data_IF_505845236582
#
_entry.id   IF_505845236582
#
_cell.length_a   1.000
_cell.length_b   1.000
_cell.length_c   1.000
_cell.angle_alpha   90.00
_cell.angle_beta   90.00
_cell.angle_gamma   90.00
#
_symmetry.space_group_name_H-M   'P 1'
#
loop_
_entity.id
_entity.type
_entity.pdbx_description
1 polymer ?
#
# COMPACT_ATOMS: atom_id res chain seq x y z
N UNK A 1 -6.68 -25.32 8.08
CA UNK A 1 -6.62 -26.69 7.98
C UNK A 1 -6.09 -26.27 6.49
N UNK A 2 -6.56 -25.28 5.35
CA UNK A 2 -5.72 -25.48 3.95
C UNK A 2 -4.08 -24.61 4.50
N UNK A 3 -3.84 -24.08 5.87
CA UNK A 3 -2.71 -23.42 5.71
C UNK A 3 -1.81 -24.27 6.15
N UNK A 4 -1.92 -25.35 7.01
CA UNK A 4 -1.34 -26.51 7.16
C UNK A 4 -1.15 -27.66 6.07
N UNK A 5 -1.91 -28.17 5.61
CA UNK A 5 -1.88 -28.40 4.22
C UNK A 5 -0.61 -28.04 2.96
N UNK A 6 -1.48 -26.72 2.94
CA UNK A 6 -0.52 -25.49 1.78
C UNK A 6 1.06 -25.71 2.37
N UNK A 7 1.48 -25.87 3.81
CA UNK A 7 2.60 -25.35 3.82
C UNK A 7 3.67 -27.08 4.53
N UNK A 8 2.44 -28.12 4.09
CA UNK A 8 3.35 -29.81 4.80
C UNK A 8 2.90 -29.27 6.21
N UNK A 9 2.51 -28.71 7.47
CA UNK A 9 2.36 -28.55 8.46
C UNK A 9 1.95 -29.60 9.85
N UNK A 10 2.11 -30.67 8.51
CA UNK A 10 1.26 -31.89 9.25
C UNK A 10 2.77 -32.66 10.04
N UNK A 11 1.74 -33.65 10.72
CA UNK A 11 2.95 -34.33 11.63
C UNK A 11 3.59 -35.38 10.75
N UNK A 12 5.01 -35.71 10.80
CA UNK A 12 5.70 -36.26 10.66
C UNK A 12 5.95 -37.99 10.85
N UNK A 13 4.78 -38.55 10.87
CA UNK A 13 3.87 -39.85 10.68
C UNK A 13 4.05 -40.16 9.29
N UNK A 14 4.26 -41.27 9.00
CA UNK A 14 3.41 -41.81 7.99
C UNK A 14 2.13 -41.30 7.59
N UNK A 15 2.02 -40.83 6.09
CA UNK A 15 0.18 -40.68 6.03
C UNK A 15 0.12 -41.37 5.13
N UNK A 16 -1.28 -41.77 5.64
CA UNK A 16 -2.31 -42.89 5.17
C UNK A 16 -3.76 -42.48 4.25
N UNK A 17 -4.40 -43.07 3.92
CA UNK A 17 -5.75 -43.00 3.26
C UNK A 17 -6.36 -43.85 4.74
N UNK A 18 -7.80 -43.56 4.80
CA UNK A 18 -8.18 -44.34 5.79
C UNK A 18 -8.24 -45.67 5.88
N UNK A 19 -8.77 -46.40 5.05
CA UNK A 19 -8.60 -47.50 4.19
C UNK A 19 -6.73 -48.23 4.36
N UNK A 20 -5.29 -47.55 4.81
CA UNK A 20 -4.71 -47.69 5.29
C UNK A 20 -3.59 -47.90 4.08
N UNK A 21 -3.94 -47.34 2.78
CA UNK A 21 -2.87 -46.89 1.94
C UNK A 21 -1.74 -45.70 2.10
N UNK A 22 -0.59 -46.25 1.90
CA UNK A 22 0.39 -44.77 2.55
C UNK A 22 0.38 -43.65 1.63
N UNK A 23 0.39 -42.80 1.74
CA UNK A 23 0.35 -41.38 1.15
C UNK A 23 1.66 -40.96 0.90
N UNK A 24 1.93 -40.19 0.09
CA UNK A 24 3.26 -38.97 0.02
C UNK A 24 2.34 -37.88 -0.99
N UNK A 25 2.49 -37.00 -0.30
CA UNK A 25 2.43 -35.15 -1.02
C UNK A 25 3.62 -34.81 -1.46
N UNK A 26 3.83 -35.27 -3.07
CA UNK A 26 4.48 -34.47 -3.59
C UNK A 26 4.42 -32.55 -4.01
N UNK A 27 3.05 -32.44 -4.38
CA UNK A 27 2.93 -31.30 -4.71
C UNK A 27 1.84 -31.00 -3.58
N UNK A 28 1.28 -30.18 -2.83
CA UNK A 28 0.19 -30.01 -2.09
C UNK A 28 -1.04 -29.06 -3.04
N UNK A 29 -1.03 -28.80 -4.47
CA UNK A 29 -1.49 -27.69 -5.52
C UNK A 29 -1.49 -26.46 -5.25
N UNK A 30 -1.85 -25.94 -6.03
CA UNK A 30 -2.22 -24.40 -5.70
C UNK A 30 -3.61 -24.34 -5.17
N UNK A 31 -3.34 -22.97 -4.62
CA UNK A 31 -4.55 -23.06 -3.48
C UNK A 31 -5.94 -21.89 -4.05
N UNK A 32 -6.73 -22.51 -4.45
CA UNK A 32 -8.19 -21.93 -5.16
C UNK A 32 -8.37 -20.47 -4.44
N UNK A 33 -8.76 -19.98 -4.52
CA UNK A 33 -9.60 -18.38 -4.03
C UNK A 33 -11.19 -18.52 -4.56
N UNK A 34 -11.51 -18.89 -5.57
CA UNK A 34 -12.61 -19.41 -6.23
C UNK A 34 -13.23 -20.00 -6.02
N UNK A 35 -15.23 -20.36 -6.54
CA UNK A 35 -15.48 -21.62 -6.54
C UNK A 35 -15.07 -23.06 -6.95
N UNK A 36 -15.16 -24.30 -5.96
CA UNK A 36 -14.48 -25.77 -6.55
C UNK A 36 -13.45 -25.64 -5.70
N UNK A 37 -12.79 -26.72 -6.11
CA UNK A 37 -11.92 -27.07 -5.02
C UNK A 37 -10.83 -26.40 -4.71
N UNK A 38 -10.68 -26.79 -3.36
CA UNK A 38 -9.57 -26.05 -2.33
C UNK A 38 -8.34 -25.93 -2.92
N UNK A 39 -7.68 -26.51 -3.14
CA UNK A 39 -6.24 -27.05 -3.99
C UNK A 39 -6.48 -27.29 -5.41
N UNK A 40 -6.01 -27.02 -6.52
CA UNK A 40 -5.64 -27.29 -7.98
C UNK A 40 -4.44 -28.06 -8.47
N UNK A 41 -4.33 -28.71 -8.89
CA UNK A 41 -3.24 -29.62 -9.63
C UNK A 41 -2.39 -30.22 -8.33
N UNK A 42 -3.06 -30.62 -7.44
CA UNK A 42 -2.07 -31.30 -6.84
C UNK A 42 -0.97 -32.49 -6.93
N UNK A 43 -0.06 -33.14 -6.80
CA UNK A 43 0.59 -34.18 -7.35
C UNK A 43 0.67 -35.06 -6.03
N UNK A 44 0.06 -36.05 -5.96
CA UNK A 44 -0.05 -37.21 -4.46
C UNK A 44 0.67 -38.68 -5.00
N UNK A 45 1.24 -39.48 -3.96
CA UNK A 45 1.22 -41.03 -4.70
C UNK A 45 0.33 -41.48 -3.49
N UNK A 46 -0.33 -42.31 -4.02
CA UNK A 46 -1.03 -43.38 -2.99
C UNK A 46 -0.76 -45.07 -3.62
N UNK A 47 -0.05 -45.81 -2.88
CA UNK A 47 0.47 -46.85 -2.81
C UNK A 47 1.71 -46.53 -3.74
N UNK A 48 1.77 -47.27 -4.73
CA UNK A 48 2.37 -46.77 -6.35
C UNK A 48 1.85 -46.10 -7.37
N UNK A 49 0.69 -45.69 -7.15
CA UNK A 49 -0.01 -44.81 -7.78
C UNK A 49 0.37 -43.76 -7.97
N UNK A 50 0.56 -42.55 -8.99
CA UNK A 50 0.85 -40.99 -8.97
C UNK A 50 -0.59 -40.64 -9.87
N UNK A 51 -1.37 -39.59 -8.89
CA UNK A 51 -2.26 -39.20 -9.06
C UNK A 51 -1.63 -37.62 -9.08
N UNK A 52 -2.78 -37.28 -10.23
CA UNK A 52 -2.80 -35.51 -10.39
C UNK A 52 -3.90 -34.90 -10.71
N UNK A 53 -4.83 -34.15 -9.67
CA UNK A 53 -5.65 -33.28 -9.72
C UNK A 53 -6.06 -32.72 -8.47
N UNK A 54 -7.56 -32.23 -7.70
CA UNK A 54 -7.96 -31.43 -6.62
C UNK A 54 -7.48 -32.21 -5.56
N UNK A 55 -7.65 -31.13 -4.35
CA UNK A 55 -7.92 -31.25 -3.39
C UNK A 55 -8.69 -31.03 -2.77
N UNK A 56 -9.92 -31.64 -1.43
CA UNK A 56 -11.11 -30.50 -1.14
C UNK A 56 -10.27 -30.84 0.58
N UNK A 57 -10.70 -29.90 1.43
CA UNK A 57 -10.59 -30.06 2.67
C UNK A 57 -11.63 -29.30 3.63
N UNK A 58 -12.11 -30.28 4.96
CA UNK A 58 -12.85 -29.87 5.26
C UNK A 58 -12.81 -30.17 6.88
N UNK A 59 -13.06 -29.48 7.91
CA UNK A 59 -13.32 -30.04 9.06
C UNK A 59 -13.91 -31.72 9.99
N UNK A 60 -15.24 -31.36 9.05
CA UNK A 60 -15.65 -32.95 9.29
C UNK A 60 -15.85 -33.32 7.71
N UNK A 61 -15.75 -34.87 7.75
CA UNK A 61 -15.90 -35.27 6.53
C UNK A 61 -17.38 -35.39 5.84
N UNK A 62 -17.95 -35.12 6.98
CA UNK A 62 -19.80 -34.97 6.64
C UNK A 62 -19.79 -33.82 6.06
N UNK A 63 -18.98 -32.69 5.81
CA UNK A 63 -19.14 -31.39 5.53
C UNK A 63 -19.14 -31.65 4.29
N UNK A 64 -18.85 -32.59 3.48
CA UNK A 64 -18.58 -33.01 2.00
C UNK A 64 -20.46 -32.75 0.89
N UNK A 65 -21.21 -33.51 2.16
CA UNK A 65 -22.67 -33.88 2.30
C UNK A 65 -23.11 -32.08 2.73
N UNK A 66 -22.90 -32.11 3.27
CA UNK A 66 -23.68 -30.93 3.96
C UNK A 66 -23.73 -29.58 2.71
N UNK A 67 -22.13 -29.42 2.08
CA UNK A 67 -21.94 -28.16 0.94
C UNK A 67 -22.41 -28.97 -0.51
N UNK A 68 -23.11 -29.73 -0.69
CA UNK A 68 -23.98 -30.66 -1.45
C UNK A 68 -22.11 -31.25 -2.73
N UNK A 69 -20.88 -31.22 -2.32
CA UNK A 69 -20.48 -31.60 -3.46
C UNK A 69 -20.32 -33.09 -4.27
N UNK A 70 -21.12 -33.79 -3.69
CA UNK A 70 -21.33 -35.32 -4.24
C UNK A 70 -22.54 -34.95 -5.46
N UNK A 71 -22.98 -33.72 -5.24
CA UNK A 71 -24.41 -33.64 -6.42
C UNK A 71 -23.13 -32.55 -7.25
N UNK A 72 -22.23 -32.06 -7.16
CA UNK A 72 -21.41 -30.91 -7.74
C UNK A 72 -20.38 -31.86 -8.71
N UNK A 73 -20.73 -32.23 -10.50
CA UNK A 73 -19.52 -32.42 -11.18
C UNK A 73 -17.81 -31.84 -11.30
N UNK A 74 -17.78 -30.90 -10.65
CA UNK A 74 -17.03 -30.21 -10.71
C UNK A 74 -15.76 -30.74 -9.33
N UNK A 75 -16.24 -31.10 -8.73
CA UNK A 75 -15.75 -32.08 -7.69
C UNK A 75 -15.41 -33.51 -7.88
N UNK A 76 -15.53 -33.81 -9.28
CA UNK A 76 -15.46 -35.51 -9.46
C UNK A 76 -13.72 -35.58 -9.72
N UNK A 77 -13.02 -34.52 -10.30
CA UNK A 77 -11.46 -33.78 -10.15
C UNK A 77 -10.85 -34.60 -9.09
N UNK A 78 -11.45 -34.60 -7.99
CA UNK A 78 -10.90 -34.47 -6.74
C UNK A 78 -10.68 -36.01 -6.38
N UNK A 79 -8.99 -36.20 -6.12
CA UNK A 79 -8.21 -37.03 -6.11
C UNK A 79 -8.20 -37.70 -4.11
N UNK A 80 -8.13 -36.77 -3.89
CA UNK A 80 -8.01 -37.07 -2.27
C UNK A 80 -9.01 -35.73 -1.29
N UNK A 81 -9.96 -36.48 -0.52
CA UNK A 81 -10.41 -35.68 0.82
C UNK A 81 -9.44 -35.26 1.92
N UNK A 82 -9.62 -34.12 2.47
CA UNK A 82 -8.94 -34.23 4.04
C UNK A 82 -9.66 -33.76 4.38
N UNK A 83 -9.77 -34.29 6.09
CA UNK A 83 -10.35 -34.02 7.18
C UNK A 83 -9.88 -34.14 8.43
N UNK A 84 -10.27 -33.55 9.80
CA UNK A 84 -9.79 -33.20 10.73
C UNK A 84 -10.18 -34.38 11.48
N UNK A 85 -11.78 -34.46 10.82
CA UNK A 85 -12.94 -35.67 11.37
C UNK A 85 -13.17 -35.86 10.65
N UNK A 86 -13.60 -37.63 10.46
CA UNK A 86 -13.40 -38.58 9.91
C UNK A 86 -15.19 -39.27 10.18
N UNK A 87 -16.06 -39.00 10.15
CA UNK A 87 -17.66 -39.25 9.83
C UNK A 87 -18.06 -39.62 9.30
N UNK A 88 -17.87 -39.30 8.05
CA UNK A 88 -18.43 -40.02 7.07
C UNK A 88 -17.64 -40.24 5.77
N UNK A 89 -17.70 -40.90 4.70
CA UNK A 89 -17.06 -41.26 3.52
C UNK A 89 -17.63 -40.68 2.05
N UNK A 90 -16.62 -39.55 1.54
CA UNK A 90 -16.90 -38.78 0.56
C UNK A 90 -17.25 -39.69 -0.69
N UNK A 91 -18.29 -39.53 -1.35
CA UNK A 91 -18.58 -40.14 -3.12
C UNK A 91 -18.51 -39.18 -3.85
N UNK A 92 -17.91 -39.03 -5.30
CA UNK A 92 -18.31 -38.11 -6.43
C UNK A 92 -19.93 -38.67 -7.05
N UNK A 93 -20.23 -37.66 -8.20
CA UNK A 93 -21.60 -37.62 -8.17
C UNK A 93 -22.10 -38.72 -8.95
N UNK A 94 -21.19 -39.83 -9.72
CA UNK A 94 -20.89 -41.13 -10.00
C UNK A 94 -21.03 -42.00 -8.81
N UNK A 95 -21.03 -41.91 -7.55
CA UNK A 95 -21.17 -42.61 -6.76
C UNK A 95 -20.05 -43.36 -5.78
N UNK A 96 -18.95 -43.05 -7.22
CA UNK A 96 -17.38 -43.26 -6.51
C UNK A 96 -16.32 -43.19 -5.09
N UNK A 97 -16.19 -43.75 -4.14
CA UNK A 97 -15.62 -43.48 -3.17
C UNK A 97 -14.50 -42.61 -3.51
N UNK A 98 -13.87 -41.17 -3.03
CA UNK A 98 -12.58 -40.37 -3.10
C UNK A 98 -11.75 -41.16 -1.96
N UNK A 99 -10.45 -41.41 -2.32
CA UNK A 99 -9.63 -41.21 -1.37
C UNK A 99 -8.98 -40.84 -0.03
N UNK A 100 -9.85 -40.72 0.97
CA UNK A 100 -9.67 -39.92 2.25
C UNK A 100 -8.65 -39.99 3.18
N UNK A 101 -7.86 -38.73 4.11
CA UNK A 101 -7.30 -38.73 4.90
C UNK A 101 -7.33 -38.26 6.10
N UNK A 102 -7.06 -38.34 7.31
CA UNK A 102 -7.22 -37.63 8.27
C UNK A 102 -5.96 -36.81 8.60
N UNK A 103 -6.04 -35.40 8.76
CA UNK A 103 -5.67 -34.42 9.00
C UNK A 103 -4.89 -33.91 10.38
N UNK A 104 -3.89 -34.67 10.63
CA UNK A 104 -3.26 -34.65 12.10
C UNK A 104 -1.91 -33.27 12.31
N UNK A 105 -2.23 -32.62 12.70
CA UNK A 105 -1.27 -31.79 13.19
C UNK A 105 -0.92 -31.56 14.63
N UNK A 106 -0.02 -30.87 14.73
CA UNK A 106 0.81 -30.67 16.09
C UNK A 106 -0.13 -29.23 16.69
N UNK A 107 -0.63 -30.01 18.18
CA UNK A 107 -1.30 -28.55 18.53
C UNK A 107 -1.05 -27.44 18.78
N UNK A 108 0.25 -27.12 19.13
CA UNK A 108 1.22 -25.78 19.26
C UNK A 108 1.07 -24.82 17.90
N UNK A 109 0.54 -25.92 16.75
CA UNK A 109 0.39 -24.49 15.13
C UNK A 109 -1.26 -24.27 15.79
N UNK A 110 -1.83 -24.49 16.33
CA UNK A 110 -3.35 -23.61 16.67
C UNK A 110 -3.05 -23.03 18.38
N UNK A 111 -2.39 -23.61 18.99
CA UNK A 111 -1.94 -22.28 20.23
C UNK A 111 -1.15 -20.83 19.27
N UNK A 112 -0.40 -21.03 18.94
CA UNK A 112 0.40 -20.16 17.93
C UNK A 112 -0.25 -19.58 17.22
N UNK A 113 -1.39 -19.92 16.09
CA UNK A 113 -1.94 -19.44 15.87
C UNK A 113 -3.50 -18.22 16.70
N UNK A 114 -3.99 -18.84 17.56
CA UNK A 114 -4.90 -18.20 18.57
C UNK A 114 -4.03 -17.10 19.67
N UNK A 115 -2.43 -17.42 19.45
CA UNK A 115 -1.79 -16.14 20.47
C UNK A 115 -1.40 -14.95 19.50
N UNK A 116 -1.48 -15.42 17.81
CA UNK A 116 -1.50 -14.34 16.99
C UNK A 116 -2.05 -13.34 17.12
N UNK A 117 -3.20 -14.28 16.84
CA UNK A 117 -4.78 -13.25 16.63
C UNK A 117 -5.16 -12.50 17.87
N UNK A 118 -4.89 -13.03 18.95
CA UNK A 118 -5.21 -12.43 20.39
C UNK A 118 -4.49 -11.59 20.88
N UNK A 119 -3.23 -11.17 20.62
CA UNK A 119 -2.24 -10.36 21.20
C UNK A 119 -2.76 -9.07 20.95
N UNK A 120 -2.60 -8.30 21.99
CA UNK A 120 -2.44 -6.85 21.80
C UNK A 120 -1.53 -6.40 21.67
N UNK A 121 -0.15 -6.52 22.04
CA UNK A 121 0.75 -6.10 21.68
C UNK A 121 1.26 -5.96 20.38
N UNK A 122 1.38 -5.36 19.64
CA UNK A 122 1.83 -4.98 18.26
C UNK A 122 3.49 -5.07 18.30
N UNK A 123 3.91 -5.42 16.92
CA UNK A 123 3.62 -6.71 16.18
C UNK A 123 3.30 -7.95 17.13
N UNK A 124 2.31 -8.97 17.07
CA UNK A 124 1.92 -10.42 17.40
C UNK A 124 3.62 -10.73 17.86
N UNK A 125 4.47 -11.32 16.68
CA UNK A 125 5.32 -12.24 16.12
C UNK A 125 6.82 -11.21 16.48
N UNK A 126 7.03 -10.55 17.47
CA UNK A 126 8.01 -9.08 18.10
C UNK A 126 9.02 -10.47 18.98
N UNK A 127 8.65 -11.37 19.24
CA UNK A 127 9.74 -11.93 20.55
C UNK A 127 10.55 -12.91 19.09
N UNK A 128 10.33 -13.70 18.31
CA UNK A 128 11.06 -14.03 16.60
C UNK A 128 11.87 -12.96 16.10
N UNK A 129 11.44 -12.33 15.97
CA UNK A 129 12.01 -11.16 15.12
C UNK A 129 13.61 -11.23 15.36
N UNK A 130 14.03 -10.83 15.93
CA UNK A 130 15.65 -10.88 16.52
C UNK A 130 16.61 -12.52 16.35
N UNK A 131 15.50 -13.77 16.52
CA UNK A 131 15.97 -14.70 16.29
C UNK A 131 15.84 -15.22 14.69
N UNK A 132 15.20 -14.34 13.72
CA UNK A 132 15.14 -14.72 12.41
C UNK A 132 16.40 -14.80 11.54
N UNK A 133 16.64 -15.41 10.70
CA UNK A 133 18.09 -15.61 9.64
C UNK A 133 18.11 -14.24 9.20
N UNK A 134 18.93 -13.04 8.79
CA UNK A 134 19.12 -11.64 7.76
C UNK A 134 18.27 -11.87 6.92
N UNK A 135 18.81 -13.27 5.76
CA UNK A 135 18.52 -13.06 4.91
C UNK A 135 17.08 -13.29 4.37
N UNK A 136 16.48 -14.17 5.61
CA UNK A 136 15.10 -14.06 5.44
C UNK A 136 14.21 -13.09 5.73
N UNK A 137 14.81 -11.98 6.17
CA UNK A 137 13.90 -10.70 6.68
C UNK A 137 14.86 -9.86 5.37
N UNK A 138 15.59 -10.12 5.29
CA UNK A 138 15.87 -9.60 3.93
C UNK A 138 15.30 -9.63 2.66
N UNK A 139 15.24 -10.99 1.88
CA UNK A 139 13.83 -11.72 1.26
C UNK A 139 12.47 -10.98 1.25
N UNK A 140 12.53 -11.14 2.76
CA UNK A 140 10.91 -10.55 2.41
C UNK A 140 10.31 -9.52 2.58
N UNK A 141 11.24 -8.18 3.11
CA UNK A 141 11.43 -7.17 3.19
C UNK A 141 11.59 -6.31 1.49
N UNK A 142 12.42 -7.05 0.60
CA UNK A 142 12.71 -6.96 -0.90
C UNK A 142 11.25 -7.37 -1.52
N UNK A 143 10.40 -8.34 -0.90
CA UNK A 143 8.96 -8.63 -1.75
C UNK A 143 7.93 -7.72 -1.12
N UNK A 144 7.83 -6.99 -0.05
CA UNK A 144 7.19 -6.41 0.16
C UNK A 144 7.28 -5.19 -0.03
N UNK A 145 8.37 -4.75 -0.44
CA UNK A 145 8.92 -3.33 -1.26
C UNK A 145 8.26 -3.25 -2.59
N UNK A 146 8.29 -4.43 -3.62
CA UNK A 146 7.74 -4.90 -4.64
C UNK A 146 6.11 -4.70 -4.70
N UNK A 147 5.28 -5.66 -3.66
CA UNK A 147 4.21 -4.96 -3.45
C UNK A 147 3.48 -3.80 -2.87
N UNK A 148 4.45 -2.57 -2.09
CA UNK A 148 4.28 -1.30 -2.00
C UNK A 148 4.14 -0.65 -3.23
N UNK A 149 4.97 -1.09 -4.16
CA UNK A 149 5.03 -0.16 -5.41
C UNK A 149 4.12 -0.60 -6.21
N UNK A 150 4.20 -1.89 -6.25
CA UNK A 150 2.37 -2.09 -6.95
C UNK A 150 0.97 -1.64 -6.41
N UNK A 151 1.01 -1.76 -5.20
CA UNK A 151 -0.15 -0.94 -4.70
C UNK A 151 -0.32 0.60 -4.30
N UNK A 152 0.54 0.93 -4.85
CA UNK A 152 1.09 2.67 -5.33
C UNK A 152 0.44 2.81 -6.66
N UNK A 153 1.07 1.94 -7.42
CA UNK A 153 0.59 1.71 -8.74
C UNK A 153 -0.77 1.81 -9.02
N UNK A 154 -1.65 0.54 -8.35
CA UNK A 154 -2.63 0.80 -8.48
C UNK A 154 -3.16 1.90 -7.99
N UNK A 155 -3.14 2.76 -7.23
CA UNK A 155 -3.49 4.42 -6.69
C UNK A 155 -3.63 5.36 -7.78
N UNK A 156 -2.13 5.30 -8.56
CA UNK A 156 -1.96 6.30 -9.40
C UNK A 156 -3.14 6.10 -10.91
N UNK A 157 -3.08 4.13 -11.57
CA UNK A 157 -3.87 3.66 -12.13
C UNK A 157 -4.96 4.13 -11.96
N UNK A 158 -5.93 4.04 -10.95
CA UNK A 158 -7.36 4.92 -10.48
C UNK A 158 -7.26 5.90 -11.15
N UNK A 159 -6.48 7.46 -10.73
CA UNK A 159 -6.50 8.73 -10.75
C UNK A 159 -6.38 8.59 -12.53
N UNK A 160 -5.11 8.41 -13.16
CA UNK A 160 -5.41 7.88 -14.67
C UNK A 160 -6.73 7.64 -15.69
N UNK A 161 -7.11 6.69 -14.47
CA UNK A 161 -8.46 6.04 -15.48
C UNK A 161 -9.77 7.10 -15.25
N UNK A 162 -9.72 7.68 -14.27
CA UNK A 162 -10.68 8.97 -13.74
C UNK A 162 -10.25 9.90 -14.78
N UNK A 163 -9.50 10.26 -15.17
CA UNK A 163 -8.79 12.01 -15.96
C UNK A 163 -8.22 11.30 -17.00
N UNK A 164 -9.03 10.42 -17.61
CA UNK A 164 -8.58 10.39 -19.02
C UNK A 164 -7.01 10.28 -19.34
N UNK A 165 -6.03 9.40 -19.12
CA UNK A 165 -4.82 8.87 -19.15
C UNK A 165 -3.71 10.52 -19.07
N UNK A 166 -4.40 11.40 -18.46
CA UNK A 166 -3.65 12.44 -17.57
C UNK A 166 -2.76 12.41 -16.63
N UNK A 167 -0.94 12.04 -17.38
CA UNK A 167 -0.03 11.58 -16.00
C UNK A 167 0.61 12.92 -15.22
N UNK A 168 0.24 14.12 -16.21
CA UNK A 168 0.46 15.64 -15.22
C UNK A 168 -0.96 15.82 -14.41
N UNK A 169 -1.72 15.72 -14.69
CA UNK A 169 -3.12 15.96 -13.81
C UNK A 169 -3.02 14.63 -12.46
N UNK A 170 -2.40 13.04 -12.81
CA UNK A 170 -2.73 11.93 -11.74
C UNK A 170 -1.47 12.53 -11.41
N UNK A 171 0.07 12.89 -11.19
CA UNK A 171 1.01 13.49 -10.69
C UNK A 171 0.82 14.71 -9.82
N UNK A 172 0.12 15.76 -10.52
CA UNK A 172 -0.32 17.04 -9.56
C UNK A 172 -1.16 16.57 -7.94
N UNK A 173 -2.69 15.59 -8.35
CA UNK A 173 -3.72 14.87 -7.91
C UNK A 173 -2.58 14.10 -6.32
N UNK A 174 -1.54 13.72 -6.75
CA UNK A 174 -1.28 12.83 -6.21
C UNK A 174 0.47 13.75 -4.96
N UNK A 175 0.60 15.02 -5.77
CA UNK A 175 1.99 15.52 -5.06
C UNK A 175 0.66 16.20 -4.10
N UNK A 176 -0.45 17.11 -4.47
CA UNK A 176 -0.37 17.53 -3.60
C UNK A 176 -1.29 17.04 -2.33
N UNK A 177 -1.72 15.85 -2.34
CA UNK A 177 -2.02 14.92 -1.09
C UNK A 177 -1.36 14.25 -0.26
N UNK A 178 -0.01 14.28 -1.06
CA UNK A 178 1.04 13.97 -0.20
C UNK A 178 1.60 15.33 0.51
N UNK A 179 1.35 16.40 0.09
CA UNK A 179 1.79 17.99 0.69
C UNK A 179 0.91 17.79 2.11
N UNK A 180 0.14 17.40 1.80
CA UNK A 180 -0.83 17.63 3.23
C UNK A 180 -0.38 16.73 4.26
N UNK A 181 0.66 15.94 4.48
CA UNK A 181 1.46 15.09 5.23
C UNK A 181 0.49 14.87 6.15
N UNK A 182 -0.18 13.89 5.92
CA UNK A 182 -1.25 12.94 6.70
C UNK A 182 -2.44 13.90 6.98
N UNK A 183 -2.19 14.88 7.81
CA UNK A 183 -3.55 15.13 8.73
C UNK A 183 -4.27 16.04 7.54
N UNK A 184 -3.82 16.64 6.45
CA UNK A 184 -5.01 17.02 5.50
C UNK A 184 -4.54 16.82 4.40
N UNK A 185 -4.10 15.18 3.87
CA UNK A 185 -3.91 14.61 2.66
C UNK A 185 -4.93 14.34 1.95
N UNK A 186 -6.28 14.10 2.71
CA UNK A 186 -7.51 14.10 1.88
C UNK A 186 -7.93 15.01 1.58
N UNK A 187 -8.18 16.16 2.19
CA UNK A 187 -8.78 17.39 2.01
C UNK A 187 -7.75 18.11 0.88
N UNK A 188 -6.85 18.08 0.56
CA UNK A 188 -5.47 18.29 -0.47
C UNK A 188 -5.47 17.58 -1.73
N UNK A 189 -6.36 16.09 -1.11
CA UNK A 189 -6.72 15.56 -2.81
C UNK A 189 -7.83 16.25 -3.58
N UNK A 190 -8.84 16.43 -2.42
CA UNK A 190 -10.14 16.94 -2.71
C UNK A 190 -9.67 18.46 -3.71
N UNK A 191 -8.90 19.02 -3.11
CA UNK A 191 -8.78 20.52 -3.31
C UNK A 191 -8.34 19.88 -4.66
N UNK A 192 -7.44 19.40 -4.56
CA UNK A 192 -6.51 19.21 -6.29
C UNK A 192 -7.35 18.51 -7.29
N UNK A 193 -8.07 17.79 -7.23
CA UNK A 193 -9.54 17.68 -8.51
C UNK A 193 -10.17 18.63 -8.69
N UNK A 194 -10.77 19.54 -7.75
CA UNK A 194 -11.14 20.91 -8.72
C UNK A 194 -10.40 22.13 -9.01
N UNK A 195 -9.24 21.83 -8.99
CA UNK A 195 -8.11 22.31 -9.60
C UNK A 195 -7.64 22.31 -11.03
N UNK A 196 -8.50 23.57 -11.83
CA UNK A 196 -8.55 23.42 -13.49
C UNK A 196 -6.62 23.04 -13.77
N UNK A 197 -6.26 22.21 -13.44
CA UNK A 197 -4.47 22.67 -14.16
C UNK A 197 -4.23 23.29 -15.49
N UNK A 198 -5.07 22.79 -16.21
CA UNK A 198 -4.95 22.94 -17.81
C UNK A 198 -4.91 24.89 -17.96
N UNK A 199 -6.09 25.44 -17.04
CA UNK A 199 -6.14 26.59 -16.54
C UNK A 199 -4.90 27.05 -16.33
N UNK A 200 -4.36 26.79 -14.91
CA UNK A 200 -3.51 27.24 -14.51
C UNK A 200 -2.26 27.07 -14.73
N UNK A 201 -2.01 26.28 -16.25
CA UNK A 201 -0.76 26.13 -16.74
C UNK A 201 -0.66 27.69 -18.16
N UNK A 202 -1.58 27.80 -18.16
CA UNK A 202 -1.86 29.25 -19.07
C UNK A 202 -1.74 30.50 -18.43
N UNK A 203 -1.55 30.54 -17.11
CA UNK A 203 -1.33 31.62 -15.99
C UNK A 203 0.07 31.58 -15.40
N UNK A 204 1.14 30.41 -15.53
CA UNK A 204 2.32 29.88 -15.41
C UNK A 204 3.60 31.42 -15.48
N UNK A 205 3.33 31.83 -15.53
CA UNK A 205 4.34 33.28 -15.72
C UNK A 205 4.09 34.10 -14.93
N UNK A 206 2.64 33.67 -13.90
CA UNK A 206 2.25 34.87 -12.86
C UNK A 206 1.53 34.15 -11.37
N UNK A 207 2.91 33.88 -10.22
CA UNK A 207 2.65 32.80 -9.27
C UNK A 207 1.46 33.66 -8.60
N UNK A 208 0.97 35.20 -8.46
CA UNK A 208 -0.26 35.76 -7.97
C UNK A 208 -1.30 35.11 -8.87
N UNK A 209 -1.64 34.81 -10.00
CA UNK A 209 -2.82 34.03 -10.54
C UNK A 209 -2.71 32.56 -10.08
N UNK A 210 -1.49 32.23 -10.02
CA UNK A 210 -1.52 30.88 -9.79
C UNK A 210 -1.77 31.11 -8.07
N UNK A 211 -1.49 32.14 -7.42
CA UNK A 211 -2.00 31.13 -5.74
C UNK A 211 -3.53 32.13 -5.83
N UNK A 212 -4.31 32.89 -6.70
CA UNK A 212 -5.57 33.01 -6.83
C UNK A 212 -6.45 31.77 -7.21
N UNK A 213 -5.71 31.12 -8.21
CA UNK A 213 -6.71 29.60 -8.00
C UNK A 213 -6.41 29.30 -7.13
N UNK A 214 -5.13 28.58 -6.53
CA UNK A 214 -5.25 27.59 -5.78
C UNK A 214 -5.75 28.05 -4.28
N UNK A 215 -5.63 29.44 -4.09
CA UNK A 215 -6.17 29.65 -2.79
C UNK A 215 -7.76 29.54 -2.78
N UNK A 216 -8.61 30.41 -3.72
CA UNK A 216 -9.62 30.38 -4.37
C UNK A 216 -10.35 28.95 -4.64
N UNK A 217 -9.97 28.00 -5.24
CA UNK A 217 -10.12 26.92 -5.19
C UNK A 217 -10.49 25.76 -3.90
N UNK A 218 -9.03 26.52 -2.93
CA UNK A 218 -8.96 25.89 -1.56
C UNK A 218 -10.32 25.97 -0.69
N UNK A 219 -11.26 27.30 -1.50
CA UNK A 219 -12.38 28.10 -0.39
C UNK A 219 -11.70 28.60 0.83
N UNK A 220 -10.31 28.79 0.74
CA UNK A 220 -9.75 29.88 1.89
C UNK A 220 -9.64 31.23 1.84
N UNK A 221 -10.26 31.92 0.88
CA UNK A 221 -10.73 33.38 0.21
C UNK A 221 -12.02 33.33 1.12
N UNK A 222 -11.90 34.56 2.16
CA UNK A 222 -12.74 34.78 2.58
C UNK A 222 -14.03 35.78 2.21
N UNK A 223 -15.24 35.83 1.96
CA UNK A 223 -16.12 37.47 1.32
C UNK A 223 -15.62 38.49 1.69
N UNK A 224 -15.09 38.82 2.49
CA UNK A 224 -14.34 40.31 2.99
C UNK A 224 -13.28 39.90 3.28
N UNK A 225 -12.24 41.02 2.03
CA UNK A 225 -10.82 40.80 2.59
C UNK A 225 -10.23 41.64 4.09
N UNK A 226 -9.32 40.57 4.61
CA UNK A 226 -8.71 41.09 5.93
C UNK A 226 -8.00 42.24 5.59
N UNK A 227 -6.64 42.49 4.13
CA UNK A 227 -5.82 43.22 3.99
C UNK A 227 -6.01 43.63 2.51
N UNK A 228 -4.59 44.50 1.75
CA UNK A 228 -5.08 45.02 0.88
C UNK A 228 -4.25 43.61 0.03
N UNK A 229 -3.72 42.54 0.21
CA UNK A 229 -2.88 41.01 -0.45
C UNK A 229 -4.11 40.37 -0.78
N UNK A 230 -5.54 40.07 0.67
CA UNK A 230 -6.16 39.28 0.05
C UNK A 230 -7.57 40.22 -0.76
N UNK A 231 -7.34 41.07 -0.47
CA UNK A 231 -8.54 42.26 -1.16
C UNK A 231 -8.08 42.16 -2.48
N UNK A 232 -6.87 41.91 -3.19
CA UNK A 232 -6.44 41.87 -4.70
C UNK A 232 -6.64 40.45 -5.08
N UNK A 233 -6.33 39.39 -4.17
CA UNK A 233 -6.37 37.88 -4.53
C UNK A 233 -7.55 37.38 -4.75
N UNK A 234 -8.85 38.51 -3.83
CA UNK A 234 -9.94 37.94 -4.47
C UNK A 234 -10.81 38.28 -5.52
N UNK A 235 -10.32 39.98 -6.24
CA UNK A 235 -10.56 40.30 -7.21
C UNK A 235 -9.96 38.88 -8.13
N UNK A 236 -8.57 39.07 -8.15
CA UNK A 236 -8.13 38.25 -9.36
C UNK A 236 -8.86 36.68 -9.54
N UNK A 237 -9.08 36.43 -8.38
CA UNK A 237 -9.88 34.79 -8.66
C UNK A 237 -11.25 35.34 -8.99
N UNK A 238 -12.37 35.82 -8.70
CA UNK A 238 -13.06 36.18 -8.94
C UNK A 238 -13.10 36.09 -10.45
N UNK A 239 -12.04 37.09 -11.17
CA UNK A 239 -11.80 37.21 -12.54
C UNK A 239 -11.98 35.74 -13.10
N UNK A 240 -10.56 35.05 -12.99
CA UNK A 240 -10.25 33.61 -13.16
C UNK A 240 -11.57 32.72 -13.06
N UNK A 241 -12.49 33.15 -11.88
CA UNK A 241 -13.28 31.97 -11.76
C UNK A 241 -14.70 32.37 -12.97
N UNK A 242 -14.60 33.42 -13.21
CA UNK A 242 -15.93 34.37 -14.44
C UNK A 242 -15.29 33.71 -16.05
N UNK A 243 -13.80 33.89 -16.02
CA UNK A 243 -13.00 33.31 -17.49
C UNK A 243 -13.08 31.52 -17.48
N UNK A 244 -13.03 30.89 -16.33
CA UNK A 244 -12.92 29.81 -16.72
C UNK A 244 -14.07 28.83 -16.27
N UNK A 245 -15.24 29.34 -15.15
CA UNK A 245 -16.29 28.77 -15.26
C UNK A 245 -15.90 27.67 -13.93
N UNK A 246 -15.40 28.44 -12.89
CA UNK A 246 -14.90 27.91 -11.80
C UNK A 246 -15.89 27.82 -10.63
N UNK A 247 -15.71 26.66 -10.10
CA UNK A 247 -16.33 26.40 -8.62
C UNK A 247 -15.50 25.77 -7.51
N UNK A 248 -15.51 26.54 -6.58
CA UNK A 248 -14.25 26.38 -5.40
C UNK A 248 -15.04 24.73 -4.48
N UNK A 249 -14.18 24.00 -4.20
CA UNK A 249 -14.75 22.86 -3.64
C UNK A 249 -15.58 23.16 -2.36
N UNK A 250 -16.91 22.57 -2.06
CA UNK A 250 -17.33 22.86 -0.60
C UNK A 250 -16.63 21.76 0.71
N UNK A 251 -16.10 20.95 -0.08
CA UNK A 251 -16.30 19.57 0.95
C UNK A 251 -14.90 19.88 1.57
N UNK A 252 -13.76 21.02 1.28
CA UNK A 252 -12.68 21.24 1.89
C UNK A 252 -12.03 21.55 3.17
N UNK A 253 -12.33 20.51 4.02
CA UNK A 253 -12.43 20.97 5.60
C UNK A 253 -10.82 21.08 6.06
N UNK A 254 -10.11 21.66 6.49
CA UNK A 254 -9.36 21.75 6.29
C UNK A 254 -8.57 22.05 7.76
N UNK A 255 -7.65 21.25 8.26
CA UNK A 255 -7.29 21.33 9.65
C UNK A 255 -6.25 21.82 10.11
N UNK A 256 -6.28 22.53 10.85
CA UNK A 256 -5.02 23.83 11.57
C UNK A 256 -4.16 22.99 13.26
N UNK A 257 -5.73 22.39 13.84
CA UNK A 257 -5.31 21.98 15.28
C UNK A 257 -4.07 21.06 15.13
N UNK A 258 -3.06 21.15 15.90
CA UNK A 258 -2.11 20.11 16.23
C UNK A 258 -0.44 19.90 15.25
N UNK A 259 -1.25 21.40 14.42
CA UNK A 259 0.00 21.50 13.13
C UNK A 259 0.59 22.84 13.95
N UNK A 260 2.48 22.73 13.43
CA UNK A 260 3.39 23.66 13.66
C UNK A 260 2.54 25.10 12.69
N UNK A 261 2.83 26.07 12.58
CA UNK A 261 2.60 27.19 11.58
C UNK A 261 3.24 26.82 10.19
N UNK A 262 4.42 26.89 10.09
CA UNK A 262 5.14 26.21 9.37
C UNK A 262 4.22 25.25 8.23
N UNK A 263 3.36 24.49 8.84
CA UNK A 263 2.68 23.22 8.45
C UNK A 263 1.11 23.54 7.63
N UNK A 264 0.82 25.01 7.86
CA UNK A 264 -0.78 24.82 7.72
C UNK A 264 -1.12 25.31 6.34
N UNK A 265 -2.15 24.63 5.89
CA UNK A 265 -2.72 24.85 4.25
C UNK A 265 -2.27 25.65 3.75
N UNK A 266 -2.31 26.59 4.50
CA UNK A 266 -1.82 28.00 3.90
C UNK A 266 -0.46 28.46 2.95
N UNK A 267 0.32 28.00 4.10
CA UNK A 267 1.96 27.40 3.49
C UNK A 267 2.38 26.39 2.58
N UNK A 268 1.76 25.29 3.01
CA UNK A 268 1.29 24.22 2.17
C UNK A 268 0.80 24.72 0.38
N UNK A 269 -0.35 25.19 0.22
CA UNK A 269 -0.69 25.75 -0.82
C UNK A 269 0.35 26.67 -1.56
N UNK A 270 0.48 27.69 -1.32
CA UNK A 270 1.48 28.81 -0.95
C UNK A 270 3.08 28.13 -1.70
N UNK A 271 3.41 27.38 -0.95
CA UNK A 271 4.95 26.30 -1.58
C UNK A 271 4.53 25.40 -3.18
N UNK A 272 3.38 25.25 -3.16
CA UNK A 272 2.97 24.46 -4.56
C UNK A 272 2.65 25.19 -5.19
N UNK A 273 1.84 26.53 -5.08
CA UNK A 273 2.05 27.36 -6.36
C UNK A 273 3.13 28.00 -6.97
N UNK A 274 3.96 28.38 -6.08
CA UNK A 274 5.37 28.76 -6.41
C UNK A 274 6.64 27.44 -6.64
N UNK A 275 6.38 26.23 -6.37
CA UNK A 275 7.01 25.23 -6.92
C UNK A 275 6.73 24.89 -8.32
N UNK A 276 4.96 24.97 -8.96
CA UNK A 276 4.22 25.17 -10.04
C UNK A 276 4.53 26.07 -10.91
N UNK A 277 4.89 27.50 -10.56
CA UNK A 277 4.74 28.44 -11.18
C UNK A 277 6.36 28.87 -11.37
N UNK A 278 7.71 28.13 -10.92
CA UNK A 278 9.15 27.84 -11.13
C UNK A 278 9.56 27.13 -12.25
N UNK A 279 8.75 25.85 -12.03
CA UNK A 279 8.94 24.81 -12.92
C UNK A 279 7.92 24.74 -13.85
N UNK A 280 8.54 24.62 -15.46
CA UNK A 280 7.55 24.10 -16.61
C UNK A 280 8.50 22.92 -16.92
N UNK A 281 7.14 22.12 -16.49
CA UNK A 281 6.81 20.40 -16.74
C UNK A 281 7.22 19.74 -15.84
N UNK A 282 7.11 20.30 -14.38
CA UNK A 282 7.42 19.46 -13.18
C UNK A 282 7.75 17.91 -13.62
N UNK A 283 6.40 16.91 -14.25
CA UNK A 283 6.16 16.20 -13.71
C UNK A 283 7.46 15.38 -14.99
N UNK A 284 7.95 15.93 -16.38
CA UNK A 284 8.84 15.27 -16.98
C UNK A 284 9.90 15.55 -16.43
N UNK A 285 10.24 16.64 -15.85
CA UNK A 285 11.69 16.89 -15.46
C UNK A 285 12.03 16.24 -14.59
N UNK A 286 10.84 15.57 -13.24
CA UNK A 286 10.83 14.78 -12.03
C UNK A 286 11.35 13.41 -12.68
N UNK A 287 10.74 12.82 -14.09
CA UNK A 287 10.26 11.39 -14.33
C UNK A 287 12.05 11.44 -14.95
N UNK A 288 12.56 12.51 -15.85
CA UNK A 288 14.32 12.53 -16.43
C UNK A 288 14.92 12.37 -15.26
N UNK A 289 14.94 12.60 -13.95
CA UNK A 289 15.83 13.10 -13.06
C UNK A 289 16.46 11.71 -12.35
N UNK A 290 17.97 11.71 -12.93
CA UNK A 290 19.04 10.57 -12.14
C UNK A 290 18.79 10.45 -11.10
N UNK A 291 19.41 11.27 -10.06
CA UNK A 291 19.53 11.64 -8.73
C UNK A 291 18.72 11.96 -7.99
N UNK A 292 19.26 11.35 -6.32
CA UNK A 292 18.17 12.56 -5.35
C UNK A 292 18.35 13.94 -5.21
N UNK A 293 19.59 14.16 -5.46
CA UNK A 293 19.83 15.73 -5.76
C UNK A 293 19.54 16.36 -6.81
N UNK A 294 18.90 15.64 -7.70
CA UNK A 294 18.39 16.49 -8.96
C UNK A 294 17.04 16.61 -8.36
N UNK A 295 15.79 15.16 -7.54
CA UNK A 295 14.69 15.43 -7.22
C UNK A 295 14.33 16.46 -6.13
N UNK A 296 15.85 16.28 -5.86
CA UNK A 296 15.87 17.73 -4.38
C UNK A 296 15.45 18.98 -4.82
N UNK A 297 16.49 19.50 -6.01
CA UNK A 297 16.55 20.53 -6.50
C UNK A 297 15.40 20.82 -7.47
N UNK A 298 14.44 20.15 -7.83
CA UNK A 298 13.11 20.03 -8.62
C UNK A 298 12.12 20.51 -7.78
N UNK A 299 12.26 19.53 -6.31
CA UNK A 299 11.51 20.00 -5.28
C UNK A 299 11.44 21.38 -4.48
N UNK A 300 12.87 21.69 -4.38
CA UNK A 300 13.24 22.85 -3.26
C UNK A 300 12.36 24.41 -3.96
N UNK A 301 11.17 24.57 -2.82
CA UNK A 301 10.83 25.52 -3.03
C UNK A 301 10.38 26.48 -1.98
N UNK A 302 9.67 27.23 -1.93
CA UNK A 302 9.50 28.42 -0.83
C UNK A 302 7.97 29.11 -1.11
N UNK A 303 7.82 30.60 -0.89
CA UNK A 303 6.65 31.11 -0.97
C UNK A 303 7.16 32.34 -1.19
N UNK A 304 5.62 33.54 -2.02
CA UNK A 304 5.54 34.55 -2.39
C UNK A 304 5.82 35.25 -1.30
N UNK A 305 6.32 36.51 -1.64
CA UNK A 305 6.86 37.36 -0.93
C UNK A 305 5.77 38.02 0.84
N UNK A 306 4.40 37.74 0.45
CA UNK A 306 3.30 38.14 1.37
C UNK A 306 3.80 37.26 2.91
N UNK A 307 4.29 35.42 2.09
CA UNK A 307 3.77 34.65 3.29
C UNK A 307 5.07 34.65 3.88
N UNK A 308 6.29 35.38 3.65
CA UNK A 308 7.59 35.85 4.55
C UNK A 308 7.03 36.03 6.04
N UNK A 309 6.00 37.03 6.36
CA UNK A 309 5.60 37.38 7.65
C UNK A 309 3.78 37.16 7.96
N UNK A 310 3.46 36.03 7.11
CA UNK A 310 2.28 35.83 7.54
C UNK A 310 2.19 34.13 7.52
N UNK A 311 1.22 33.61 8.34
CA UNK A 311 1.31 32.12 8.31
C UNK A 311 -0.02 31.59 7.67
N UNK A 312 -1.16 32.60 7.50
CA UNK A 312 -2.72 32.80 7.68
C UNK A 312 -2.95 34.44 7.24
N UNK A 313 -4.13 34.31 6.17
CA UNK A 313 -4.62 35.72 5.76
C UNK A 313 -4.89 36.41 7.24
N UNK A 314 -3.80 37.87 6.97
CA UNK A 314 -4.41 39.10 7.92
C UNK A 314 -3.49 39.00 9.15
N UNK A 315 -2.65 37.77 9.42
CA UNK A 315 -2.10 37.75 10.53
C UNK A 315 -0.69 37.96 10.66
N UNK A 316 -0.39 39.39 10.92
CA UNK A 316 1.29 39.06 10.74
C UNK A 316 2.00 38.71 11.90
N UNK A 317 3.34 38.16 11.02
CA UNK A 317 4.52 37.46 12.10
C UNK A 317 5.64 37.88 12.03
N UNK A 318 6.85 37.70 12.67
CA UNK A 318 7.99 37.44 12.00
C UNK A 318 8.81 37.43 10.98
N UNK A 319 9.37 38.22 10.54
CA UNK A 319 9.78 37.56 8.87
C UNK A 319 10.34 36.53 8.83
N UNK A 320 10.04 35.34 7.92
CA UNK A 320 11.24 33.93 8.40
C UNK A 320 10.83 33.52 6.66
N UNK A 321 11.78 32.95 5.89
CA UNK A 321 11.88 31.83 4.69
C UNK A 321 10.84 30.98 5.03
N UNK A 322 9.84 30.32 4.44
CA UNK A 322 8.98 29.71 4.80
C UNK A 322 9.57 28.52 3.50
N UNK A 323 10.44 27.88 3.19
CA UNK A 323 10.98 26.90 3.08
C UNK A 323 10.18 25.43 3.43
N UNK A 324 10.26 24.39 2.33
CA UNK A 324 10.51 23.17 2.28
C UNK A 324 11.72 22.90 2.99
N UNK A 325 11.40 21.68 4.22
CA UNK A 325 12.61 21.20 4.66
C UNK A 325 12.99 20.15 4.07
N UNK A 326 14.28 19.23 4.05
CA UNK A 326 15.12 18.57 2.51
C UNK A 326 14.21 17.02 3.34
N UNK A 327 13.85 16.60 4.95
CA UNK A 327 12.81 15.57 5.03
C UNK A 327 11.83 15.74 4.93
N UNK A 328 11.24 16.82 4.32
CA UNK A 328 9.88 17.40 3.64
C UNK A 328 10.04 17.02 2.03
N UNK A 329 10.89 17.10 1.80
CA UNK A 329 11.05 16.99 0.01
C UNK A 329 10.93 15.78 -0.12
N UNK A 330 12.09 14.98 0.90
CA UNK A 330 12.18 13.16 0.89
C UNK A 330 11.27 12.66 1.02
N UNK A 331 10.13 12.78 1.77
CA UNK A 331 9.27 12.28 1.94
C UNK A 331 8.40 12.98 0.81
N UNK A 332 8.41 14.01 0.01
CA UNK A 332 7.58 13.96 -1.84
C UNK A 332 7.85 13.35 -2.47
N UNK A 333 9.82 12.77 -2.42
CA UNK A 333 10.30 12.11 -3.33
C UNK A 333 10.05 10.85 -3.32
N UNK A 334 9.71 9.71 -1.78
CA UNK A 334 9.48 8.73 -1.94
C UNK A 334 7.92 8.09 -2.11
N UNK A 335 7.02 9.07 -2.03
CA UNK A 335 5.99 8.87 -1.48
C UNK A 335 5.34 9.61 -2.68
N UNK A 336 5.26 10.08 -3.31
CA UNK A 336 4.95 10.87 -4.80
C UNK A 336 6.15 10.39 -6.21
N UNK A 337 7.09 11.07 -6.04
CA UNK A 337 8.11 11.26 -7.50
C UNK A 337 8.19 9.43 -7.63
N UNK A 338 9.24 8.94 -6.70
CA UNK A 338 9.42 7.65 -6.92
C UNK A 338 8.41 6.51 -7.29
N UNK A 339 7.08 6.35 -6.74
CA UNK A 339 6.10 5.59 -7.21
C UNK A 339 5.64 5.80 -8.22
N UNK A 340 5.30 7.25 -9.11
CA UNK A 340 5.44 8.01 -10.33
C UNK A 340 6.20 6.99 -11.32
N UNK A 341 7.73 7.66 -10.81
CA UNK A 341 8.76 6.32 -12.10
C UNK A 341 8.26 5.18 -11.92
N UNK A 342 8.14 4.16 -10.85
CA UNK A 342 7.97 3.31 -11.24
C UNK A 342 6.60 2.69 -12.07
N UNK A 343 5.69 3.31 -11.73
CA UNK A 343 4.38 3.15 -12.19
C UNK A 343 4.54 3.60 -13.59
N UNK A 344 5.14 4.88 -14.28
CA UNK A 344 5.78 5.28 -15.77
C UNK A 344 6.30 3.99 -16.46
N UNK A 345 7.47 3.71 -15.54
CA UNK A 345 8.29 2.63 -16.13
C UNK A 345 7.40 1.38 -16.30
N UNK A 346 6.38 0.72 -15.51
CA UNK A 346 5.33 -0.57 -15.88
C UNK A 346 4.59 -0.22 -16.89
N UNK A 347 3.88 0.90 -16.98
CA UNK A 347 2.62 1.65 -18.09
C UNK A 347 3.65 1.58 -19.49
N UNK A 348 4.87 2.00 -19.51
CA UNK A 348 5.75 1.61 -20.76
C UNK A 348 6.38 0.59 -21.06
N UNK A 349 6.77 -0.44 -20.05
CA UNK A 349 7.53 -1.47 -20.22
C UNK A 349 8.62 -0.99 -20.67
N UNK A 350 9.05 -0.27 -19.59
CA UNK A 350 10.72 0.25 -18.92
C UNK A 350 11.30 -0.54 -18.35
N UNK A 351 12.01 -1.72 -18.15
CA UNK A 351 12.13 -2.16 -16.62
C UNK A 351 13.67 -1.09 -16.43
N UNK A 352 14.18 -0.52 -17.08
CA UNK A 352 15.28 0.67 -16.95
C UNK A 352 14.69 1.03 -15.43
N UNK A 353 13.41 2.05 -16.28
CA UNK A 353 12.61 3.42 -14.94
C UNK A 353 12.41 2.79 -13.55
N UNK A 354 12.13 1.33 -13.89
CA UNK A 354 11.51 0.77 -12.42
C UNK A 354 12.64 0.00 -11.77
N UNK A 355 13.87 0.17 -12.06
CA UNK A 355 14.80 -0.45 -11.28
C UNK A 355 15.80 1.08 -11.13
N UNK A 356 15.42 2.19 -12.09
CA UNK A 356 16.25 3.52 -11.16
C UNK A 356 15.48 3.92 -9.79
N UNK A 357 13.76 4.04 -10.03
CA UNK A 357 13.00 3.88 -8.85
C UNK A 357 13.03 2.82 -7.79
N UNK A 358 13.85 1.71 -8.08
CA UNK A 358 13.84 1.40 -7.04
C UNK A 358 15.21 1.76 -6.10
N UNK A 359 16.79 2.10 -7.05
CA UNK A 359 17.62 2.88 -6.75
C UNK A 359 18.11 3.97 -5.90
N UNK A 360 16.74 4.70 -6.73
CA UNK A 360 16.96 6.20 -5.77
C UNK A 360 15.99 6.15 -4.47
N UNK A 361 14.96 5.33 -3.99
CA UNK A 361 14.59 4.86 -2.95
C UNK A 361 15.66 4.01 -1.70
N UNK A 362 16.41 3.44 -2.27
CA UNK A 362 17.63 3.40 -1.72
C UNK A 362 18.61 3.81 -1.31
N UNK A 363 18.79 4.68 -1.73
CA UNK A 363 19.55 6.05 -1.50
C UNK A 363 19.33 7.29 -0.53
N UNK A 364 17.81 7.06 -0.11
CA UNK A 364 17.07 7.68 0.67
C UNK A 364 17.10 7.41 2.27
N UNK A 365 17.38 8.47 2.98
CA UNK A 365 17.47 7.61 4.53
C UNK A 365 16.27 7.08 4.86
N UNK A 366 15.89 6.23 5.28
CA UNK A 366 13.95 6.04 6.48
C UNK A 366 13.44 6.88 6.74
N UNK A 367 12.14 6.95 6.78
CA UNK A 367 11.43 7.49 7.15
C UNK A 367 11.09 7.66 8.60
N UNK A 368 11.42 8.66 9.54
CA UNK A 368 11.23 8.57 10.65
C UNK A 368 9.73 8.83 11.21
N UNK A 369 8.78 7.84 11.00
CA UNK A 369 7.81 7.71 11.77
C UNK A 369 7.26 6.83 12.93
N UNK A 370 6.27 6.78 13.51
CA UNK A 370 6.02 5.59 14.47
C UNK A 370 5.91 4.26 14.51
N UNK A 371 5.64 3.95 13.10
CA UNK A 371 5.92 2.60 12.55
C UNK A 371 7.06 1.99 12.35
N UNK A 372 8.31 3.04 11.55
CA UNK A 372 9.36 2.95 11.84
C UNK A 372 10.49 2.37 13.47
N UNK A 373 9.78 3.64 14.00
CA UNK A 373 10.59 3.27 15.85
C UNK A 373 9.80 2.13 16.22
N UNK A 374 8.64 1.88 16.07
CA UNK A 374 8.05 0.83 16.62
C UNK A 374 9.16 -1.16 15.93
N UNK A 375 9.38 -0.56 14.93
CA UNK A 375 9.95 -2.05 14.22
C UNK A 375 10.80 -2.07 14.46
N UNK A 376 11.93 -1.03 14.84
CA UNK A 376 13.52 -0.56 15.44
C UNK A 376 13.21 -1.29 16.78
N UNK A 377 12.61 -0.96 17.63
CA UNK A 377 11.79 -1.66 19.10
C UNK A 377 11.89 -3.10 18.77
N UNK A 378 11.41 -3.64 17.78
CA UNK A 378 10.97 -5.23 17.74
C UNK A 378 12.31 -5.93 16.91
N UNK A 379 13.69 -5.53 16.76
CA UNK A 379 14.96 -5.35 16.31
C UNK A 379 14.92 -5.56 14.71
N UNK A 380 13.87 -5.07 14.08
CA UNK A 380 13.81 -4.99 12.82
C UNK A 380 14.03 -3.32 12.03
N UNK A 381 15.62 -2.84 12.05
CA UNK A 381 16.04 -1.66 11.72
C UNK A 381 15.99 -1.92 10.07
N UNK A 382 15.33 -0.44 9.54
CA UNK A 382 15.44 0.35 8.07
C UNK A 382 16.75 0.48 8.22
N UNK A 383 17.81 0.31 6.79
CA UNK A 383 18.93 0.43 6.54
C UNK A 383 18.62 1.97 5.32
N UNK A 384 17.14 1.81 4.56
CA UNK A 384 17.02 3.15 3.78
C UNK A 384 15.50 3.14 3.06
N UNK A 385 15.17 4.18 2.43
CA UNK A 385 13.74 4.51 2.30
C UNK A 385 13.10 2.92 1.81
N UNK A 386 13.69 2.10 1.09
CA UNK A 386 13.09 1.03 0.86
C UNK A 386 12.42 0.31 1.86
N UNK A 387 13.62 -0.22 2.61
CA UNK A 387 12.80 -0.37 3.99
C UNK A 387 12.04 -0.17 4.64
N UNK A 388 12.27 1.12 5.37
CA UNK A 388 11.17 1.62 5.21
C UNK A 388 9.61 1.68 4.77
N UNK A 389 9.67 1.62 3.70
CA UNK A 389 8.31 1.81 3.09
C UNK A 389 7.42 0.16 3.05
N UNK A 390 8.66 -1.05 3.37
CA UNK A 390 8.41 -2.33 2.97
C UNK A 390 7.75 -2.52 4.75
N UNK A 391 7.87 -1.94 5.76
CA UNK A 391 7.87 -2.05 6.90
C UNK A 391 6.41 -1.47 6.94
N UNK A 392 6.26 -0.21 6.44
CA UNK A 392 5.20 0.37 6.28
C UNK A 392 4.06 -0.40 5.96
N UNK A 393 4.28 -1.35 4.49
CA UNK A 393 3.33 -2.78 3.91
C UNK A 393 3.46 -3.32 4.83
N UNK A 394 4.41 -4.05 5.76
CA UNK A 394 3.98 -5.09 6.55
C UNK A 394 3.03 -4.82 7.68
N UNK A 395 3.40 -3.75 8.29
CA UNK A 395 2.36 -2.90 9.23
C UNK A 395 0.68 -2.69 8.65
N UNK A 396 0.63 -2.03 7.42
CA UNK A 396 -0.68 -2.06 7.08
C UNK A 396 -1.43 -3.38 6.84
N UNK A 397 -0.45 -3.71 5.71
CA UNK A 397 -1.52 -4.58 4.82
C UNK A 397 -1.37 -6.41 5.47
N UNK A 398 -0.64 -6.80 5.98
CA UNK A 398 -0.32 -7.87 6.68
C UNK A 398 -0.68 -7.66 8.43
N UNK A 399 0.23 -6.98 9.39
CA UNK A 399 -0.41 -6.92 10.63
C UNK A 399 -1.45 -6.30 11.29
N UNK A 400 -1.99 -5.18 10.78
CA UNK A 400 -3.28 -4.40 10.86
C UNK A 400 -4.73 -5.14 10.58
N UNK A 401 -4.55 -5.73 9.20
CA UNK A 401 -5.37 -6.85 8.53
C UNK A 401 -5.06 -8.23 9.01
N UNK A 402 -4.33 -8.33 10.19
CA UNK A 402 -4.43 -9.99 10.83
C UNK A 402 -3.63 -11.21 9.84
N UNK A 403 -3.30 -10.81 8.54
CA UNK A 403 -3.19 -11.76 7.71
C UNK A 403 -1.62 -12.49 7.90
N UNK A 404 -1.66 -12.82 9.28
CA UNK A 404 -0.44 -13.88 9.83
C UNK A 404 -0.16 -14.79 9.05
N UNK A 405 -0.72 -15.34 8.53
CA UNK A 405 -1.07 -16.86 7.23
C UNK A 405 -0.29 -16.26 6.42
N UNK A 406 -0.37 -15.16 5.94
CA UNK A 406 0.13 -14.77 4.78
C UNK A 406 1.32 -14.16 4.86
N UNK A 407 1.88 -14.20 5.97
CA UNK A 407 3.31 -13.19 6.31
C UNK A 407 4.50 -14.14 6.55
N UNK A 408 5.55 -14.02 5.80
CA UNK A 408 6.69 -15.01 5.76
C UNK A 408 7.26 -15.08 7.53
N UNK A 409 7.21 -13.74 8.15
CA UNK A 409 7.82 -14.06 9.95
C UNK A 409 6.74 -14.52 10.58
N UNK A 410 5.46 -14.30 10.18
CA UNK A 410 4.15 -15.60 10.57
C UNK A 410 4.06 -16.74 10.66
N UNK A 411 4.29 -17.11 9.63
CA UNK A 411 5.13 -18.77 9.12
C UNK A 411 6.23 -19.40 9.62
N UNK A 412 7.50 -18.39 10.22
CA UNK A 412 8.55 -18.90 10.84
C UNK A 412 7.97 -18.75 12.30
N UNK A 413 6.78 -17.80 13.00
CA UNK A 413 6.40 -18.10 14.19
C UNK A 413 5.64 -19.69 14.30
N UNK A 414 4.66 -19.81 13.45
CA UNK A 414 4.05 -21.27 13.15
C UNK A 414 4.58 -22.38 13.42
N UNK A 415 6.08 -22.62 13.02
CA UNK A 415 7.07 -23.91 13.10
C UNK A 415 7.52 -23.86 14.52
N UNK A 416 7.12 -22.35 14.82
CA UNK A 416 8.53 -22.94 16.66
C UNK A 416 7.27 -23.49 17.65
N UNK A 417 8.09 -24.65 17.98
CA UNK A 417 7.31 -25.79 19.33
C UNK A 417 7.25 -24.80 20.61
N UNK A 418 8.40 -23.88 21.01
CA UNK A 418 8.48 -23.13 22.26
C UNK A 418 8.47 -21.58 21.58
N UNK A 419 7.93 -20.79 22.00
CA UNK A 419 8.58 -19.34 21.68
C UNK A 419 8.87 -18.57 23.16
#
# INVERSE_FOLDING_TARGET
LHYVWKHKLFTLKPLQTTDGQPIEIIDPGLANMHAGPDFFNAKIKINDVTWVGNIEIHQQASDWFRHNHHLDPTYDSVILHVASDIDAVPTRSNGETIPQMELHYPPYLLENYEELIRADRYPACFRIIPQLPSFLLHSWLSTLQVERFENKTQQIEKHLHEYNQDWEYAFFITLARNFGFGVNSDTFELWAKSVPLAAVNKHRDNLFQIEAFFFGQAGLLQELPVDAYTENMIKEYNYLKQKFGLQPSSDCRWRFLRLRPGNFPHIRIAQLACLYHRSQGLFSQLMEAESVNELRNLLKGGTSEYWLTHYTFGIPSPSHPKTISQSSTDLLIINTVIPFLYAYGKHKSNDALCLRATKLLEELKPENNYIIRMWKECGLEASHAGDSQALIQLKKNYCDLKKCLYCRIGYEYFKKKEI
#
